data_IF_806895199667
#
_entry.id   IF_806895199667
#
_cell.length_a   1.000
_cell.length_b   1.000
_cell.length_c   1.000
_cell.angle_alpha   90.00
_cell.angle_beta   90.00
_cell.angle_gamma   90.00
#
_symmetry.space_group_name_H-M   'P 1'
#
loop_
_entity.id
_entity.type
_entity.pdbx_description
1 polymer ?
#
# COMPACT_ATOMS: atom_id res chain seq x y z
N UNK A 1 -7.07 12.21 3.13
CA UNK A 1 -6.03 11.63 2.85
C UNK A 1 -5.37 11.74 0.87
N UNK A 2 -3.96 12.25 0.90
CA UNK A 2 -4.09 12.69 -0.59
C UNK A 2 -3.40 11.59 -1.61
N UNK A 3 -2.92 11.44 -2.62
CA UNK A 3 -2.69 10.20 -3.46
C UNK A 3 -3.11 8.96 -3.63
N UNK A 4 -3.97 8.53 -3.11
CA UNK A 4 -4.73 7.74 -3.68
C UNK A 4 -6.04 8.39 -4.27
N UNK A 5 -7.14 7.26 -5.07
CA UNK A 5 -8.06 7.52 -5.88
C UNK A 5 -9.01 8.07 -4.95
N UNK A 6 -9.80 9.34 -5.11
CA UNK A 6 -10.49 9.88 -4.25
C UNK A 6 -12.01 9.69 -4.48
N UNK A 7 -12.39 8.94 -5.87
CA UNK A 7 -13.80 8.49 -6.68
C UNK A 7 -13.70 7.27 -7.53
N UNK A 8 -14.32 6.72 -7.60
CA UNK A 8 -15.20 5.74 -8.43
C UNK A 8 -13.75 4.77 -8.79
N UNK A 9 -13.20 4.26 -7.41
CA UNK A 9 -12.00 3.47 -7.10
C UNK A 9 -12.88 1.84 -7.15
N UNK A 10 -12.42 0.98 -7.35
CA UNK A 10 -13.45 -0.44 -6.93
C UNK A 10 -12.78 -1.86 -7.65
N UNK A 11 -11.52 -1.74 -6.50
CA UNK A 11 -10.31 -2.12 -6.23
C UNK A 11 -10.65 -2.86 -4.74
N UNK A 12 -10.18 -4.16 -4.72
CA UNK A 12 -10.04 -5.25 -3.69
C UNK A 12 -9.23 -5.11 -2.72
N UNK A 13 -8.78 -4.90 -1.16
CA UNK A 13 -7.10 -5.21 -0.43
C UNK A 13 -7.68 -6.27 0.24
N UNK A 14 -6.90 -7.51 -0.03
CA UNK A 14 -6.81 -8.84 0.27
C UNK A 14 -6.21 -8.83 1.76
N UNK A 15 -7.04 -9.41 2.66
CA UNK A 15 -6.28 -9.82 4.40
C UNK A 15 -5.09 -9.11 4.15
N UNK A 16 -4.39 -10.39 3.72
CA UNK A 16 -2.45 -10.50 3.85
C UNK A 16 -2.02 -9.63 2.86
N UNK A 17 -2.77 -8.38 1.97
CA UNK A 17 -2.05 -7.49 1.10
C UNK A 17 -1.95 -6.53 1.57
N UNK A 18 -1.53 -6.50 3.08
CA UNK A 18 -1.52 -4.96 3.94
C UNK A 18 -0.52 -5.33 4.94
N UNK A 19 0.49 -4.42 5.13
CA UNK A 19 1.65 -4.64 5.86
C UNK A 19 2.50 -3.22 6.34
N UNK A 20 2.70 -3.09 7.32
CA UNK A 20 3.21 -1.80 8.19
C UNK A 20 5.21 -2.31 8.64
N UNK A 21 5.64 -1.76 8.33
CA UNK A 21 7.23 -0.88 8.95
C UNK A 21 7.40 -0.94 10.24
N UNK A 22 8.50 -0.92 10.74
CA UNK A 22 9.03 -0.54 12.23
C UNK A 22 9.52 0.55 12.40
N UNK A 23 9.58 1.75 11.53
CA UNK A 23 10.09 3.12 11.46
C UNK A 23 9.09 3.69 13.11
N UNK A 24 9.82 4.86 13.30
CA UNK A 24 9.31 5.58 13.79
C UNK A 24 8.11 6.24 13.63
N UNK A 25 7.79 7.05 12.66
CA UNK A 25 7.49 7.10 11.65
C UNK A 25 6.59 5.49 10.66
N UNK A 26 5.23 5.13 11.39
CA UNK A 26 5.03 3.71 10.46
C UNK A 26 4.79 3.65 9.25
N UNK A 27 5.35 3.32 8.67
CA UNK A 27 5.32 3.12 6.55
C UNK A 27 4.14 2.14 6.91
N UNK A 28 3.30 2.79 5.93
CA UNK A 28 1.92 1.40 5.83
C UNK A 28 1.96 1.55 4.07
N UNK A 29 1.78 -0.36 3.76
CA UNK A 29 1.86 -0.30 2.74
C UNK A 29 0.41 -1.47 1.98
N UNK A 30 -0.19 -1.01 0.92
CA UNK A 30 -1.12 -2.52 0.38
C UNK A 30 -0.87 -2.81 -1.16
N UNK A 31 -1.58 -3.59 -1.12
CA UNK A 31 -1.48 -4.56 -2.61
C UNK A 31 -3.13 -4.36 -3.01
N UNK A 32 -3.38 -4.10 -4.31
CA UNK A 32 -5.04 -4.67 -4.90
C UNK A 32 -4.99 -5.76 -5.47
N UNK A 33 -6.00 -5.74 -5.92
CA UNK A 33 -6.65 -6.94 -6.65
C UNK A 33 -6.25 -6.34 -8.36
N UNK A 34 -6.05 -5.11 -8.10
CA UNK A 34 -6.02 -4.20 -9.33
C UNK A 34 -4.85 -4.46 -9.84
N UNK A 35 -3.48 -4.41 -8.88
CA UNK A 35 -2.01 -4.90 -9.28
C UNK A 35 -1.47 -3.32 -9.08
N UNK A 36 -2.12 -3.03 -8.44
CA UNK A 36 -1.43 -1.41 -7.45
C UNK A 36 -0.54 -1.57 -6.45
N UNK A 37 0.57 -1.68 -6.29
CA UNK A 37 0.72 -1.22 -4.75
C UNK A 37 1.23 0.38 -4.01
N UNK A 38 0.54 0.64 -3.03
CA UNK A 38 0.67 1.76 -2.49
C UNK A 38 1.15 1.75 -1.29
N UNK A 39 2.15 3.00 -0.59
CA UNK A 39 2.66 3.27 0.66
C UNK A 39 2.45 4.71 0.63
N UNK A 40 2.13 4.61 2.06
CA UNK A 40 2.36 5.65 3.23
C UNK A 40 3.75 5.26 4.03
N UNK A 41 4.33 7.00 4.41
CA UNK A 41 5.12 6.77 5.34
C UNK A 41 5.09 8.21 6.50
N UNK A 42 3.91 7.90 6.20
CA UNK A 42 3.33 9.24 7.34
C UNK A 42 2.00 8.83 8.07
N UNK A 43 2.00 7.31 8.18
CA UNK A 43 1.37 6.82 8.91
C UNK A 43 -0.77 7.00 8.23
N UNK A 44 -0.56 7.24 6.93
CA UNK A 44 -1.72 7.19 5.96
C UNK A 44 -2.01 8.07 5.70
N UNK A 45 -0.96 9.52 5.92
CA UNK A 45 -1.67 10.58 5.76
C UNK A 45 -1.42 11.02 4.39
N UNK A 46 -0.41 10.68 4.22
CA UNK A 46 -0.50 10.60 2.14
C UNK A 46 0.48 9.35 1.27
N UNK A 47 -0.39 9.23 0.38
CA UNK A 47 -0.01 7.72 -0.60
C UNK A 47 0.57 8.04 -1.40
N UNK A 48 1.89 7.41 -1.66
CA UNK A 48 2.57 7.10 -3.40
C UNK A 48 2.20 6.22 -4.18
N UNK A 49 2.04 5.69 -5.00
CA UNK A 49 2.07 4.24 -5.82
C UNK A 49 3.49 3.77 -5.75
N UNK A 50 3.90 2.88 -5.32
CA UNK A 50 5.32 2.03 -5.41
C UNK A 50 5.56 1.45 -6.58
N UNK A 51 4.36 1.14 -7.35
CA UNK A 51 4.37 0.05 -8.62
C UNK A 51 2.81 -0.25 -9.16
N UNK A 52 3.14 -0.25 -10.27
CA UNK A 52 1.39 -0.27 -10.94
C UNK A 52 1.83 -1.50 -12.28
N UNK A 53 0.51 -2.38 -12.58
CA UNK A 53 0.23 -3.03 -13.58
C UNK A 53 1.25 -4.41 -13.41
N UNK A 54 1.11 -4.87 -12.25
CA UNK A 54 1.22 -5.89 -11.76
C UNK A 54 -0.17 -6.76 -11.90
N UNK A 55 -0.13 -7.95 -12.19
CA UNK A 55 -1.19 -8.87 -11.72
C UNK A 55 -2.04 -9.01 -10.62
N UNK A 56 -2.93 -9.71 -9.92
CA UNK A 56 -3.44 -9.26 -8.59
C UNK A 56 -2.39 -9.72 -7.74
N UNK A 57 -2.46 -8.31 -6.35
CA UNK A 57 -1.69 -8.71 -5.54
C UNK A 57 -2.16 -9.66 -4.27
N UNK A 58 -1.58 -10.84 -3.94
CA UNK A 58 -2.29 -11.45 -2.74
C UNK A 58 -2.11 -10.88 -1.48
N UNK A 59 -1.21 -10.78 -1.35
CA UNK A 59 0.05 -10.45 -0.27
C UNK A 59 1.15 -9.37 -0.38
N UNK A 60 1.45 -8.96 0.74
CA UNK A 60 2.38 -7.61 1.05
C UNK A 60 3.40 -8.19 2.12
N UNK A 61 4.61 -8.26 2.16
CA UNK A 61 5.68 -7.79 3.60
C UNK A 61 6.52 -6.97 2.97
N UNK A 62 6.66 -6.55 4.53
CA UNK A 62 7.89 -5.33 4.68
C UNK A 62 9.19 -5.59 5.53
N UNK A 63 9.78 -5.48 5.26
CA UNK A 63 11.30 -5.63 6.10
C UNK A 63 12.08 -3.93 6.49
N UNK A 64 12.18 -3.24 7.70
CA UNK A 64 13.05 -2.32 7.98
C UNK A 64 14.58 -3.11 7.90
N UNK A 65 15.28 -2.96 7.07
CA UNK A 65 17.04 -3.14 7.27
C UNK A 65 17.62 -2.45 8.44
N UNK A 66 18.79 -2.76 9.02
CA UNK A 66 19.56 -2.45 10.10
C UNK A 66 21.09 -2.49 9.74
#
# INVERSE_FOLDING_TARGET
>A
TNGLPQSNCYVNVLRDAMAIDTLESPGIYFGTTGGQVYGSADAGDSWAPIVRDLPAVYSVEVQTLR
#
